data_IF_308277152463
#
_entry.id   IF_308277152463
#
_cell.length_a   1.000
_cell.length_b   1.000
_cell.length_c   1.000
_cell.angle_alpha   90.00
_cell.angle_beta   90.00
_cell.angle_gamma   90.00
#
_symmetry.space_group_name_H-M   'P 1'
#
loop_
_entity.id
_entity.type
_entity.pdbx_description
1 polymer ?
#
# COMPACT_ATOMS: atom_id res chain seq x y z
N UNK A 1 16.85 -19.76 3.05
CA UNK A 1 16.33 -18.97 3.65
C UNK A 1 14.88 -18.11 2.99
N UNK A 2 14.09 -18.36 3.59
CA UNK A 2 12.82 -17.96 2.60
C UNK A 2 13.11 -16.44 2.74
N UNK A 3 13.06 -15.23 2.08
CA UNK A 3 12.37 -13.97 2.11
C UNK A 3 11.33 -13.24 1.26
N UNK A 4 10.60 -12.59 2.25
CA UNK A 4 9.76 -12.09 1.62
C UNK A 4 10.00 -10.38 1.48
N UNK A 5 8.99 -10.15 0.69
CA UNK A 5 8.85 -8.34 0.25
C UNK A 5 7.58 -7.67 -0.03
N UNK A 6 7.40 -6.81 0.69
CA UNK A 6 6.01 -6.08 0.44
C UNK A 6 5.71 -5.24 -1.18
N UNK A 7 5.09 -5.62 -1.90
CA UNK A 7 5.09 -5.37 -3.49
C UNK A 7 3.88 -4.36 -3.74
N UNK A 8 4.42 -2.80 -4.19
CA UNK A 8 3.49 -2.11 -4.52
C UNK A 8 3.49 -2.31 -6.04
N UNK A 9 1.92 -2.58 -6.23
CA UNK A 9 1.06 -2.48 -7.49
C UNK A 9 0.41 -1.58 -7.84
N UNK A 10 0.43 -0.64 -8.84
CA UNK A 10 -0.61 0.60 -9.33
C UNK A 10 -1.34 -0.02 -10.39
N UNK A 11 -2.88 0.53 -9.98
CA UNK A 11 -3.87 0.16 -11.33
C UNK A 11 -4.53 1.00 -11.95
N UNK A 12 -3.23 2.09 -11.72
CA UNK A 12 -4.16 3.27 -12.78
C UNK A 12 -3.24 3.81 -14.00
N UNK A 13 -3.63 3.87 -14.78
CA UNK A 13 -3.25 4.20 -16.42
C UNK A 13 -2.49 5.69 -15.99
N UNK A 14 -3.03 6.44 -15.46
CA UNK A 14 -2.91 7.70 -15.14
C UNK A 14 -3.06 8.31 -13.68
N UNK A 15 -1.78 8.41 -13.33
CA UNK A 15 -1.72 8.25 -11.62
C UNK A 15 -2.66 10.10 -10.90
N UNK A 16 -3.70 10.17 -10.36
CA UNK A 16 -4.29 10.97 -9.91
C UNK A 16 -3.05 11.86 -8.83
N UNK A 17 -3.21 13.14 -9.13
CA UNK A 17 -2.07 14.27 -8.35
C UNK A 17 -2.11 13.94 -6.85
N UNK A 18 -3.10 13.06 -6.22
CA UNK A 18 -3.11 13.24 -4.53
C UNK A 18 -2.64 11.08 -4.47
N UNK A 19 -2.69 10.59 -5.45
CA UNK A 19 -1.80 9.46 -5.37
C UNK A 19 -0.35 9.62 -5.43
N UNK A 20 0.53 10.29 -6.23
CA UNK A 20 1.49 10.28 -6.61
C UNK A 20 1.79 11.32 -5.51
N UNK A 21 1.15 12.09 -4.98
CA UNK A 21 1.73 12.63 -3.38
C UNK A 21 1.94 11.98 -2.32
N UNK A 22 0.77 11.10 -2.21
CA UNK A 22 0.62 9.81 -1.34
C UNK A 22 2.12 8.99 -1.43
N UNK A 23 1.99 8.37 -2.59
CA UNK A 23 3.07 7.47 -2.79
C UNK A 23 4.51 8.22 -2.52
N UNK A 24 4.57 9.13 -2.84
CA UNK A 24 6.38 9.76 -2.47
C UNK A 24 6.20 10.01 -0.92
N UNK A 25 5.31 9.77 -0.10
CA UNK A 25 5.36 9.77 1.45
C UNK A 25 5.38 8.33 2.29
N UNK A 26 5.40 7.33 1.65
CA UNK A 26 5.74 5.98 1.62
C UNK A 26 6.91 6.06 1.60
N UNK A 27 8.14 5.69 2.79
CA UNK A 27 9.51 5.37 3.04
C UNK A 27 9.12 3.69 2.18
N UNK A 28 10.56 4.35 0.90
CA UNK A 28 10.53 2.56 -0.28
C UNK A 28 11.10 1.59 0.39
N UNK A 29 11.71 2.27 2.08
CA UNK A 29 12.26 0.24 2.80
C UNK A 29 10.57 -0.20 3.08
N UNK A 30 10.29 0.23 3.07
CA UNK A 30 8.87 -0.94 3.56
C UNK A 30 8.35 -1.37 2.65
N UNK A 31 8.76 -1.14 1.37
CA UNK A 31 8.30 -1.90 0.41
C UNK A 31 9.16 -2.50 -1.13
N UNK A 32 10.57 -2.14 -1.13
CA UNK A 32 11.47 -2.32 -2.03
C UNK A 32 12.58 -3.52 -1.28
N UNK A 33 12.70 -3.60 0.07
CA UNK A 33 13.20 -4.37 1.17
C UNK A 33 12.89 -5.50 0.84
N UNK A 34 13.73 -7.04 0.79
CA UNK A 34 13.78 -8.39 1.14
C UNK A 34 14.09 -8.35 2.44
N UNK A 35 13.17 -9.20 3.22
CA UNK A 35 13.21 -9.50 4.97
C UNK A 35 12.51 -10.56 5.31
N UNK A 36 12.43 -10.94 6.50
CA UNK A 36 11.66 -11.77 6.90
C UNK A 36 10.18 -11.51 7.01
N UNK A 37 9.15 -12.84 7.31
CA UNK A 37 7.79 -12.39 6.42
C UNK A 37 7.06 -11.60 7.98
N UNK A 38 7.75 -11.99 9.09
CA UNK A 38 7.43 -10.99 10.44
C UNK A 38 7.65 -9.28 9.91
N UNK A 39 8.54 -9.01 9.62
CA UNK A 39 9.21 -8.01 9.34
C UNK A 39 8.04 -7.38 7.92
N UNK A 40 7.74 -8.35 6.77
CA UNK A 40 7.14 -7.64 5.73
C UNK A 40 5.61 -7.42 6.20
N UNK A 41 5.23 -8.10 6.88
CA UNK A 41 3.83 -7.79 7.73
C UNK A 41 3.51 -6.32 8.63
N UNK A 42 4.62 -6.38 9.43
CA UNK A 42 4.85 -5.36 10.13
C UNK A 42 5.05 -3.78 9.31
N UNK A 43 5.82 -3.96 8.17
CA UNK A 43 6.13 -3.41 6.94
C UNK A 43 4.85 -2.74 6.75
N UNK A 44 3.98 -3.76 5.89
CA UNK A 44 2.69 -3.92 6.08
C UNK A 44 1.45 -3.14 6.88
N UNK A 45 1.51 -2.92 7.91
CA UNK A 45 0.71 -2.51 8.52
C UNK A 45 1.27 -0.94 8.85
N UNK A 46 2.43 -0.73 8.75
CA UNK A 46 2.93 0.22 8.88
C UNK A 46 2.53 0.98 7.52
N UNK A 47 2.24 1.02 6.35
CA UNK A 47 2.07 1.36 4.90
C UNK A 47 0.33 1.63 5.39
N UNK A 48 -0.27 0.47 5.54
CA UNK A 48 -1.63 0.95 6.21
C UNK A 48 -2.47 2.12 7.12
N UNK A 49 -1.30 1.60 8.26
CA UNK A 49 -1.27 3.18 9.62
C UNK A 49 -1.16 4.80 8.38
N UNK A 50 0.09 4.69 7.45
CA UNK A 50 0.37 6.12 6.79
C UNK A 50 -0.99 6.12 5.91
N UNK A 51 -2.02 5.21 5.33
CA UNK A 51 -2.64 5.93 4.48
C UNK A 51 -3.74 6.51 5.40
N UNK A 52 -4.11 6.21 6.87
CA UNK A 52 -4.95 6.67 7.30
C UNK A 52 -4.36 8.11 8.26
N UNK A 53 -3.18 7.81 8.23
CA UNK A 53 -2.32 9.47 8.80
C UNK A 53 -2.47 10.40 7.88
N UNK A 54 -2.24 10.15 6.69
CA UNK A 54 -2.46 11.11 5.39
C UNK A 54 -3.61 12.02 5.15
N UNK A 55 -4.39 11.38 5.74
CA UNK A 55 -6.12 12.00 5.47
C UNK A 55 -6.29 11.95 4.59
N UNK A 56 -5.88 10.94 3.12
CA UNK A 56 -6.02 11.00 2.31
C UNK A 56 -7.75 10.44 1.66
N UNK A 57 -7.95 9.40 2.78
CA UNK A 57 -9.53 8.94 2.73
C UNK A 57 -10.80 10.24 2.90
N UNK A 58 -10.66 10.70 4.29
CA UNK A 58 -11.40 12.27 4.17
C UNK A 58 -11.46 13.06 3.63
N UNK A 59 -10.08 13.64 3.00
CA UNK A 59 -9.74 14.04 1.79
C UNK A 59 -10.44 14.85 0.59
N UNK A 60 -10.70 12.43 0.17
CA UNK A 60 -11.36 12.45 -1.23
C UNK A 60 -12.39 11.23 -1.02
N UNK A 61 -13.68 12.33 -1.20
CA UNK A 61 -14.98 11.31 -1.14
C UNK A 61 -15.37 9.89 -1.96
N UNK A 62 -15.34 9.42 -1.62
CA UNK A 62 -15.41 7.48 -2.41
C UNK A 62 -13.83 7.14 -2.81
N UNK A 63 -13.29 7.43 -1.73
CA UNK A 63 -11.75 6.52 -1.35
C UNK A 63 -12.12 5.50 -0.32
N UNK A 64 -11.60 4.45 -0.39
CA UNK A 64 -12.09 3.44 0.72
C UNK A 64 -10.83 2.66 1.01
N UNK A 65 -10.25 2.68 1.78
CA UNK A 65 -8.99 1.72 2.78
C UNK A 65 -9.18 0.05 2.40
N UNK A 66 -9.09 -1.13 2.11
CA UNK A 66 -8.69 -2.30 2.43
C UNK A 66 -7.67 -2.95 3.05
N UNK A 67 -7.95 -3.25 4.46
CA UNK A 67 -6.50 -3.26 5.24
C UNK A 67 -6.80 -5.31 5.55
N UNK A 68 -5.74 -5.85 5.34
CA UNK A 68 -6.38 -7.02 5.84
C UNK A 68 -4.41 -8.06 6.01
N UNK A 69 -4.60 -8.78 6.75
CA UNK A 69 -2.95 -8.91 6.93
C UNK A 69 -2.17 -9.12 6.27
N UNK A 70 -2.10 -9.78 4.80
CA UNK A 70 -1.45 -9.69 3.77
C UNK A 70 -1.66 -8.76 2.72
N UNK A 71 -2.40 -7.95 2.55
CA UNK A 71 -2.54 -6.89 1.90
C UNK A 71 -3.07 -5.21 2.40
N UNK A 72 -2.71 -4.28 2.02
CA UNK A 72 -3.11 -3.49 1.85
C UNK A 72 -3.90 -2.48 0.64
N UNK A 73 -4.85 -1.89 0.24
CA UNK A 73 -5.32 -1.25 -1.16
C UNK A 73 -5.91 -0.19 -0.82
N UNK A 74 -5.87 1.12 -1.68
CA UNK A 74 -6.96 2.12 -1.73
C UNK A 74 -7.51 1.70 -2.97
N UNK A 75 -9.08 1.95 -2.62
CA UNK A 75 -9.89 1.79 -3.94
C UNK A 75 -10.87 2.89 -4.14
N UNK A 76 -11.58 3.01 -5.06
CA UNK A 76 -12.95 4.16 -5.02
C UNK A 76 -14.22 3.04 -4.40
N UNK A 77 -14.78 4.28 -4.37
CA UNK A 77 -16.35 3.70 -3.51
C UNK A 77 -17.15 2.56 -4.98
N UNK A 78 -16.67 2.54 -5.75
CA UNK A 78 -16.97 1.78 -6.79
C UNK A 78 -16.05 0.68 -6.93
N UNK A 79 -15.39 0.41 -6.45
CA UNK A 79 -14.28 -1.09 -6.41
C UNK A 79 -13.24 -0.70 -7.04
N UNK A 80 -12.91 0.48 -7.70
CA UNK A 80 -11.43 0.57 -9.01
C UNK A 80 -10.38 0.87 -8.30
N UNK A 81 -9.76 -0.13 -7.88
CA UNK A 81 -8.39 0.01 -7.27
C UNK A 81 -7.07 0.88 -7.72
N UNK A 82 -7.00 1.19 -7.00
CA UNK A 82 -6.09 2.65 -7.46
C UNK A 82 -4.48 2.06 -6.81
N UNK A 83 -3.98 1.35 -5.63
CA UNK A 83 -2.83 0.51 -5.41
C UNK A 83 -3.03 -0.38 -4.47
N UNK A 84 -2.20 -1.35 -4.75
CA UNK A 84 -1.86 -2.68 -3.85
C UNK A 84 -0.63 -2.44 -3.21
N UNK A 85 -0.69 -2.78 -2.16
CA UNK A 85 0.53 -3.40 -1.12
C UNK A 85 0.34 -4.91 -0.84
N UNK A 86 1.06 -5.88 -1.15
CA UNK A 86 0.82 -7.25 -0.52
C UNK A 86 2.02 -8.04 -0.72
N UNK A 87 1.93 -8.39 0.26
CA UNK A 87 3.46 -9.46 1.07
C UNK A 87 3.51 -10.45 -0.25
N UNK A 88 4.88 -10.59 -1.08
CA UNK A 88 5.34 -11.38 -1.47
C UNK A 88 6.46 -12.69 -1.26
N UNK A 89 6.19 -13.59 -1.42
CA UNK A 89 7.63 -14.61 -1.46
C UNK A 89 8.88 -14.09 -2.69
N UNK A 90 9.41 -14.07 -2.40
CA UNK A 90 10.99 -13.84 -2.76
C UNK A 90 11.87 -14.93 -3.36
N UNK A 91 11.54 -15.56 -4.86
CA UNK A 91 12.41 -16.72 -5.25
C UNK A 91 14.01 -16.64 -5.57
#
# INVERSE_FOLDING_TARGET
MQVYKVIKTEHVRKRPKWLMRFLIKIPTELYEETTSTETAAGNLRAIGQLVLDSGVLEKRKGLQLQQRDDVVSIHSSRGRMYVRFSISECR
#
